data_IF_856278103399
#
_entry.id   IF_856278103399
#
_cell.length_a   1.000
_cell.length_b   1.000
_cell.length_c   1.000
_cell.angle_alpha   90.00
_cell.angle_beta   90.00
_cell.angle_gamma   90.00
#
_symmetry.space_group_name_H-M   'P 1'
#
loop_
_entity.id
_entity.type
_entity.pdbx_description
1 polymer ?
#
# COMPACT_ATOMS: atom_id res chain seq x y z
N UNK A 1 12.01 21.86 -7.84
CA UNK A 1 12.56 20.38 -7.26
C UNK A 1 11.75 19.17 -6.45
N UNK A 2 11.16 19.91 -5.62
CA UNK A 2 10.90 18.57 -4.89
C UNK A 2 9.37 17.87 -5.47
N UNK A 3 8.41 18.26 -6.41
CA UNK A 3 7.63 18.10 -6.69
C UNK A 3 8.00 17.50 -8.15
N UNK A 4 9.21 17.76 -8.70
CA UNK A 4 9.75 17.14 -9.81
C UNK A 4 10.55 15.96 -9.80
N UNK A 5 10.98 15.68 -8.60
CA UNK A 5 11.28 14.28 -7.85
C UNK A 5 10.80 13.11 -7.54
N UNK A 6 9.75 14.02 -6.83
CA UNK A 6 8.06 13.39 -6.52
C UNK A 6 7.39 12.32 -7.70
N UNK A 7 7.58 12.78 -9.01
CA UNK A 7 7.12 11.97 -9.96
C UNK A 7 7.89 11.02 -10.50
N UNK A 8 9.06 11.31 -10.48
CA UNK A 8 10.27 10.43 -11.07
C UNK A 8 10.56 9.23 -10.26
N UNK A 9 10.39 9.47 -8.81
CA UNK A 9 10.34 8.03 -8.11
C UNK A 9 9.28 7.47 -7.93
N UNK A 10 7.88 7.55 -8.11
CA UNK A 10 6.70 7.00 -8.68
C UNK A 10 6.89 6.07 -9.55
N UNK A 11 7.02 6.76 -10.37
CA UNK A 11 7.39 6.15 -12.11
C UNK A 11 7.91 4.95 -11.90
N UNK A 12 10.19 5.14 -11.21
CA UNK A 12 10.53 4.32 -11.27
C UNK A 12 10.08 3.04 -10.44
N UNK A 13 9.18 3.45 -9.27
CA UNK A 13 9.01 2.62 -8.55
C UNK A 13 7.83 1.60 -8.96
N UNK A 14 6.97 2.00 -10.01
CA UNK A 14 5.78 1.29 -10.79
C UNK A 14 6.86 0.56 -11.66
N UNK A 15 7.43 0.81 -12.27
CA UNK A 15 8.49 0.02 -13.12
C UNK A 15 9.01 -0.93 -12.47
N UNK A 16 9.40 -0.71 -11.20
CA UNK A 16 10.68 -1.81 -10.39
C UNK A 16 9.51 -2.62 -9.71
N UNK A 17 8.42 -2.15 -9.32
CA UNK A 17 7.61 -3.36 -8.34
C UNK A 17 6.62 -4.20 -9.61
N UNK A 18 6.61 -3.71 -11.20
CA UNK A 18 6.07 -4.50 -11.86
C UNK A 18 7.38 -5.67 -12.22
N UNK A 19 8.47 -4.95 -12.73
CA UNK A 19 9.56 -6.30 -12.89
C UNK A 19 9.29 -7.52 -11.66
N UNK A 20 9.90 -6.80 -10.43
CA UNK A 20 9.58 -7.81 -9.39
C UNK A 20 8.65 -8.84 -9.57
N UNK A 21 7.42 -8.36 -9.93
CA UNK A 21 6.11 -9.11 -9.96
C UNK A 21 6.54 -10.10 -11.24
N UNK A 22 7.21 -9.80 -12.62
CA UNK A 22 7.37 -11.08 -13.03
C UNK A 22 8.37 -11.72 -12.88
N UNK A 23 9.23 -11.40 -12.34
CA UNK A 23 10.22 -12.26 -11.56
C UNK A 23 9.61 -13.06 -10.72
N UNK A 24 8.80 -12.68 -9.84
CA UNK A 24 8.09 -13.92 -8.81
C UNK A 24 6.77 -14.78 -9.81
N UNK A 25 6.49 -14.40 -11.03
CA UNK A 25 5.49 -15.16 -11.89
C UNK A 25 6.42 -16.36 -12.09
N UNK A 26 8.03 -15.94 -13.27
CA UNK A 26 8.99 -16.55 -13.30
C UNK A 26 9.27 -17.44 -12.34
N UNK A 27 9.36 -17.24 -11.13
CA UNK A 27 10.37 -17.64 -10.04
C UNK A 27 8.83 -17.85 -9.01
N UNK A 28 7.99 -18.94 -8.96
CA UNK A 28 6.86 -19.14 -8.08
C UNK A 28 7.46 -19.15 -6.34
N UNK A 29 8.99 -19.77 -6.16
CA UNK A 29 9.28 -19.92 -4.94
C UNK A 29 9.67 -18.62 -4.18
N UNK A 30 9.82 -17.21 -4.96
CA UNK A 30 10.30 -16.21 -4.38
C UNK A 30 8.23 -15.34 -3.78
N UNK A 31 7.28 -15.65 -4.48
CA UNK A 31 6.05 -15.49 -4.80
C UNK A 31 5.09 -15.74 -3.80
N UNK A 32 4.39 -15.27 -2.90
CA UNK A 32 3.28 -15.84 -2.29
C UNK A 32 2.32 -15.42 -2.68
N UNK A 33 1.97 -14.82 -3.97
CA UNK A 33 0.82 -14.93 -4.99
C UNK A 33 -0.46 -13.98 -4.35
N UNK A 34 0.27 -12.87 -3.62
CA UNK A 34 -1.08 -12.07 -3.05
C UNK A 34 -0.70 -12.35 -1.29
N UNK A 35 0.10 -12.97 -0.80
CA UNK A 35 0.22 -13.08 0.46
C UNK A 35 1.27 -12.86 1.15
N UNK A 36 1.34 -11.96 1.81
CA UNK A 36 2.74 -11.42 2.55
C UNK A 36 3.59 -12.61 3.43
N UNK A 37 2.55 -12.99 4.14
CA UNK A 37 3.58 -13.53 5.20
C UNK A 37 3.58 -15.74 4.78
N UNK A 38 4.84 -16.36 4.69
CA UNK A 38 3.98 -17.25 4.78
C UNK A 38 4.14 -18.58 5.57
N UNK A 39 2.90 -18.96 5.32
CA UNK A 39 2.01 -19.66 5.67
C UNK A 39 2.83 -21.23 6.16
N UNK A 40 3.32 -21.65 7.06
CA UNK A 40 3.24 -22.91 8.02
C UNK A 40 2.24 -23.54 8.13
N UNK A 41 1.13 -22.73 8.44
CA UNK A 41 -0.06 -23.62 9.31
C UNK A 41 -1.33 -23.38 7.67
N UNK A 42 -1.67 -24.53 7.40
CA UNK A 42 -2.67 -25.54 7.04
C UNK A 42 -4.32 -24.32 7.08
N UNK A 43 -3.82 -24.15 7.93
CA UNK A 43 -5.21 -23.91 8.89
C UNK A 43 -5.85 -23.04 7.95
N UNK A 44 -4.94 -21.46 7.55
CA UNK A 44 -5.79 -20.24 7.27
C UNK A 44 -5.89 -20.30 5.30
N UNK A 45 -4.96 -21.13 4.83
CA UNK A 45 -5.60 -21.69 3.81
C UNK A 45 -7.60 -22.58 3.60
N UNK A 46 -7.18 -22.65 4.70
CA UNK A 46 -8.83 -23.25 4.94
C UNK A 46 -9.99 -22.30 5.00
N UNK A 47 -9.82 -20.98 6.18
CA UNK A 47 -10.04 -19.91 6.09
C UNK A 47 -9.94 -19.11 4.84
N UNK A 48 -9.41 -18.75 3.92
CA UNK A 48 -9.34 -18.49 2.85
C UNK A 48 -10.37 -19.14 1.43
N UNK A 49 -10.34 -20.22 1.30
CA UNK A 49 -11.10 -21.25 0.52
C UNK A 49 -12.55 -21.95 0.96
N UNK A 50 -12.79 -21.14 2.13
CA UNK A 50 -14.65 -21.48 2.41
C UNK A 50 -14.87 -19.60 2.28
N UNK A 51 -14.77 -18.81 2.10
CA UNK A 51 -15.46 -17.86 1.01
C UNK A 51 -15.87 -18.12 -0.02
N UNK A 52 -16.79 -18.92 0.25
CA UNK A 52 -17.72 -19.41 -1.00
C UNK A 52 -18.38 -18.09 -1.75
N UNK A 53 -18.64 -17.64 -3.21
CA UNK A 53 -19.80 -16.49 -3.71
C UNK A 53 -21.01 -17.40 -3.14
N UNK A 54 -21.37 -16.61 -1.60
CA UNK A 54 -22.19 -16.26 -1.47
C UNK A 54 -23.24 -15.17 -2.01
N UNK A 55 -24.58 -14.41 -2.40
CA UNK A 55 -24.51 -13.43 -2.79
C UNK A 55 -24.38 -11.98 -1.96
N UNK A 56 -23.62 -11.59 -2.03
CA UNK A 56 -23.81 -10.70 -1.17
C UNK A 56 -24.93 -9.44 -1.31
N UNK A 57 -25.52 -9.32 -0.48
CA UNK A 57 -26.74 -8.50 0.28
C UNK A 57 -26.15 -6.85 -0.18
N UNK A 58 -26.63 -6.64 -1.07
CA UNK A 58 -26.03 -4.55 -0.80
C UNK A 58 -26.48 -3.87 0.17
N UNK A 59 -27.31 -4.77 0.88
CA UNK A 59 -27.66 -4.23 2.25
C UNK A 59 -26.40 -4.06 3.78
N UNK A 60 -25.28 -5.10 3.08
CA UNK A 60 -24.53 -5.71 4.47
C UNK A 60 -23.09 -4.42 3.68
N UNK A 61 -23.22 -4.28 1.99
CA UNK A 61 -22.16 -3.61 1.43
C UNK A 61 -22.27 -1.81 2.37
N UNK A 62 -24.01 -1.72 2.48
CA UNK A 62 -24.30 -0.18 3.02
C UNK A 62 -23.61 0.10 4.14
N UNK A 63 -24.26 -1.23 5.01
CA UNK A 63 -23.55 -1.17 6.31
C UNK A 63 -22.04 -1.00 6.75
N UNK A 64 -21.75 -2.22 6.04
CA UNK A 64 -20.05 -2.12 6.08
C UNK A 64 -19.44 -0.48 5.72
N UNK A 65 -19.81 0.17 4.39
CA UNK A 65 -19.41 1.27 4.05
C UNK A 65 -19.65 2.94 4.52
N UNK A 66 -20.93 2.24 5.83
CA UNK A 66 -21.46 3.26 6.91
C UNK A 66 -20.23 3.26 8.34
N UNK A 67 -20.31 1.99 8.58
CA UNK A 67 -19.12 1.61 9.43
C UNK A 67 -17.96 2.01 9.24
N UNK A 68 -17.17 1.82 7.99
CA UNK A 68 -16.00 2.38 7.57
C UNK A 68 -16.06 4.28 7.61
N UNK A 69 -17.06 4.62 7.24
CA UNK A 69 -17.08 5.80 7.16
C UNK A 69 -17.09 6.27 8.69
N UNK A 70 -17.86 6.03 9.52
CA UNK A 70 -17.56 6.31 11.10
C UNK A 70 -16.78 6.19 12.03
N UNK A 71 -15.97 4.78 11.25
CA UNK A 71 -14.49 4.96 11.96
C UNK A 71 -13.60 5.75 11.35
N UNK A 72 -13.43 6.05 10.43
CA UNK A 72 -12.80 7.37 9.51
C UNK A 72 -12.63 8.36 10.31
N UNK A 73 -14.40 9.19 10.86
CA UNK A 73 -14.73 10.30 11.31
C UNK A 73 -14.52 10.48 12.62
N UNK A 74 -14.42 9.25 13.50
CA UNK A 74 -13.79 8.66 14.66
C UNK A 74 -11.91 8.79 14.44
N UNK A 75 -11.53 8.68 13.76
CA UNK A 75 -9.93 8.74 13.52
C UNK A 75 -9.80 10.42 12.96
N UNK A 76 -10.58 10.77 12.28
CA UNK A 76 -10.52 12.42 12.47
C UNK A 76 -10.59 13.29 13.63
N UNK A 77 -11.70 12.77 14.44
CA UNK A 77 -11.59 13.43 16.17
C UNK A 77 -11.06 13.11 17.03
N UNK A 78 -9.87 11.98 16.50
CA UNK A 78 -8.65 11.84 17.29
C UNK A 78 -7.24 12.30 16.88
N UNK A 79 -7.17 12.37 15.43
CA UNK A 79 -6.20 13.21 14.64
C UNK A 79 -6.43 14.54 15.18
N UNK A 80 -7.41 15.52 15.73
CA UNK A 80 -7.37 16.60 16.12
C UNK A 80 -7.09 16.73 17.44
N UNK A 81 -6.93 15.68 18.61
CA UNK A 81 -6.37 15.69 19.77
C UNK A 81 -5.09 15.00 19.67
N UNK A 82 -4.75 14.49 19.11
CA UNK A 82 -3.33 13.52 19.32
C UNK A 82 -2.36 13.52 17.90
N UNK A 83 -2.98 14.39 17.11
CA UNK A 83 -2.17 14.66 15.58
C UNK A 83 -1.91 13.23 15.26
N UNK A 84 -2.22 12.45 15.31
CA UNK A 84 -1.90 10.91 14.37
C UNK A 84 -3.08 11.19 13.20
N UNK A 85 -2.53 10.45 12.23
CA UNK A 85 -3.47 10.91 10.80
C UNK A 85 -4.60 9.74 10.84
N UNK A 86 -5.66 10.63 10.90
CA UNK A 86 -6.79 9.70 10.58
C UNK A 86 -6.89 8.36 10.52
N UNK A 87 -6.20 8.15 8.85
CA UNK A 87 -6.27 6.48 8.14
C UNK A 87 -5.85 5.65 9.28
N UNK A 88 -4.79 5.71 9.87
CA UNK A 88 -4.10 4.94 10.93
C UNK A 88 -4.74 4.75 12.24
N UNK A 89 -5.67 5.74 12.95
CA UNK A 89 -6.24 5.96 13.87
C UNK A 89 -7.47 4.92 13.67
N UNK A 90 -7.90 5.01 12.29
CA UNK A 90 -9.17 4.11 11.72
C UNK A 90 -8.90 3.16 11.41
N UNK A 91 -7.71 2.77 11.17
CA UNK A 91 -6.68 1.09 11.20
C UNK A 91 -7.19 0.36 12.34
N UNK A 92 -6.00 0.90 13.60
CA UNK A 92 -6.00 1.02 14.52
C UNK A 92 -7.56 0.08 15.10
N UNK A 93 -8.26 1.14 15.08
CA UNK A 93 -9.38 0.96 15.41
C UNK A 93 -10.70 -0.20 15.06
N UNK A 94 -10.17 -0.34 13.69
CA UNK A 94 -10.68 -1.45 13.07
C UNK A 94 -10.45 -2.97 13.89
N UNK A 95 -8.85 -2.82 13.61
CA UNK A 95 -8.62 -4.13 14.22
C UNK A 95 -9.05 -4.33 15.42
N UNK A 96 -8.81 -3.39 16.27
CA UNK A 96 -9.11 -3.83 17.83
C UNK A 96 -10.80 -4.28 17.82
N UNK A 97 -11.44 -3.30 16.86
CA UNK A 97 -13.25 -3.91 17.04
C UNK A 97 -13.04 -5.21 16.63
N UNK A 98 -12.22 -5.38 15.24
CA UNK A 98 -12.59 -7.28 15.16
C UNK A 98 -11.48 -8.10 15.83
N UNK A 99 -10.82 -7.40 16.73
CA UNK A 99 -10.14 -8.33 17.77
C UNK A 99 -11.41 -8.07 18.87
N UNK A 100 -12.44 -7.57 19.30
CA UNK A 100 -13.02 -7.84 20.43
C UNK A 100 -14.40 -8.20 19.74
N UNK A 101 -14.54 -9.03 18.64
CA UNK A 101 -15.93 -9.87 18.02
C UNK A 101 -16.74 -8.65 17.95
N UNK A 102 -16.61 -7.34 18.12
CA UNK A 102 -17.62 -6.78 18.04
C UNK A 102 -18.41 -6.67 15.75
N UNK A 103 -17.52 -6.56 15.36
CA UNK A 103 -18.00 -7.05 13.79
C UNK A 103 -18.16 -8.64 13.19
N UNK A 104 -19.97 -8.31 13.20
CA UNK A 104 -20.15 -10.04 12.35
C UNK A 104 -19.57 -10.06 11.01
N UNK A 105 -19.26 -11.08 10.62
CA UNK A 105 -18.83 -12.01 9.93
C UNK A 105 -19.60 -11.13 8.50
N UNK A 106 -21.09 -10.74 8.22
CA UNK A 106 -21.94 -10.52 7.50
C UNK A 106 -21.13 -9.13 6.95
N UNK A 107 -20.78 -7.84 7.62
CA UNK A 107 -20.40 -7.04 7.54
C UNK A 107 -18.83 -6.94 6.85
N UNK A 108 -18.00 -8.24 7.50
CA UNK A 108 -17.00 -8.09 6.62
C UNK A 108 -16.78 -8.54 5.35
N UNK A 109 -17.62 -9.56 5.17
CA UNK A 109 -17.90 -9.89 3.47
C UNK A 109 -18.44 -8.63 3.25
N UNK A 110 -19.35 -8.04 3.30
CA UNK A 110 -20.17 -6.75 3.09
C UNK A 110 -18.64 -5.71 2.46
N UNK A 111 -17.93 -5.25 3.83
CA UNK A 111 -16.99 -4.70 3.52
C UNK A 111 -15.62 -5.14 2.55
N UNK A 112 -15.44 -6.12 2.09
CA UNK A 112 -14.71 -7.26 1.40
C UNK A 112 -15.35 -6.84 -0.33
N UNK A 113 -16.46 -7.18 -0.69
CA UNK A 113 -17.27 -6.49 -1.48
C UNK A 113 -17.35 -4.82 -1.73
N UNK A 114 -17.45 -4.08 -0.74
CA UNK A 114 -16.96 -2.83 -1.12
C UNK A 114 -15.74 -2.55 -1.68
N UNK A 115 -14.73 -2.83 -0.81
CA UNK A 115 -12.88 -2.94 -1.60
C UNK A 115 -12.97 -3.60 -2.76
N UNK A 116 -13.65 -4.62 -2.81
CA UNK A 116 -13.17 -5.15 -4.55
C UNK A 116 -14.01 -4.18 -5.16
N UNK A 117 -15.26 -3.94 -5.37
CA UNK A 117 -15.94 -2.71 -5.99
C UNK A 117 -15.31 -1.41 -6.68
N UNK A 118 -14.74 -0.90 -5.36
CA UNK A 118 -13.50 0.03 -5.27
C UNK A 118 -12.32 -0.09 -6.22
N UNK A 119 -12.08 -1.19 -5.97
CA UNK A 119 -10.59 -1.27 -6.82
C UNK A 119 -10.82 -1.68 -8.31
N UNK A 120 -12.37 -2.45 -8.21
CA UNK A 120 -12.13 -3.08 -9.98
C UNK A 120 -12.89 -2.03 -10.62
N UNK A 121 -13.59 -1.04 -9.87
CA UNK A 121 -15.05 -0.59 -10.57
C UNK A 121 -14.07 1.31 -10.62
N UNK A 122 -13.85 1.82 -9.96
CA UNK A 122 -13.05 2.97 -9.49
C UNK A 122 -11.86 3.54 -9.38
N UNK A 123 -11.09 2.49 -8.91
CA UNK A 123 -9.40 3.19 -8.69
C UNK A 123 -8.64 3.32 -10.08
N UNK A 124 -9.41 2.42 -11.44
CA UNK A 124 -8.56 2.55 -12.91
C UNK A 124 -9.48 3.91 -12.77
N UNK A 125 -10.53 4.59 -13.17
CA UNK A 125 -10.57 5.44 -13.30
C UNK A 125 -10.06 7.24 -11.98
N UNK A 126 -10.12 6.62 -11.31
CA UNK A 126 -9.72 7.40 -10.51
C UNK A 126 -8.08 7.66 -10.65
N UNK A 127 -7.62 6.60 -10.62
CA UNK A 127 -5.57 6.87 -11.31
C UNK A 127 -5.44 7.65 -12.73
N UNK A 128 -6.41 7.20 -13.52
CA UNK A 128 -6.40 7.98 -14.87
C UNK A 128 -6.78 9.64 -14.52
N UNK A 129 -8.31 9.79 -13.82
CA UNK A 129 -8.10 11.06 -13.43
C UNK A 129 -7.21 12.49 -12.41
N UNK A 130 -6.86 11.34 -11.70
CA UNK A 130 -5.22 12.02 -10.88
C UNK A 130 -4.12 12.33 -11.68
N UNK A 131 -3.69 11.20 -12.28
CA UNK A 131 -2.93 11.45 -13.54
C UNK A 131 -2.88 12.45 -14.28
N UNK A 132 -3.65 12.90 -14.61
CA UNK A 132 -4.49 13.79 -15.81
C UNK A 132 -4.21 15.10 -14.99
N UNK A 133 -5.02 15.19 -13.80
CA UNK A 133 -5.23 16.52 -12.93
C UNK A 133 -4.27 17.00 -12.04
N UNK A 134 -3.26 16.00 -11.74
CA UNK A 134 -1.82 16.29 -10.75
C UNK A 134 -0.93 15.71 -11.33
N UNK A 135 -0.49 15.53 -12.39
CA UNK A 135 0.52 15.72 -12.99
C UNK A 135 1.43 16.77 -13.79
N UNK A 136 2.34 17.24 -12.64
CA UNK A 136 3.29 18.81 -13.67
C UNK A 136 3.84 17.61 -14.99
N UNK A 137 3.11 18.28 -16.13
CA UNK A 137 3.89 17.27 -17.36
C UNK A 137 5.41 17.89 -17.73
N UNK A 138 5.01 19.65 -16.84
CA UNK A 138 6.57 20.12 -17.41
C UNK A 138 7.63 19.90 -16.21
N UNK A 139 7.53 19.30 -15.30
CA UNK A 139 8.22 18.70 -14.53
C UNK A 139 9.25 17.52 -14.31
N UNK A 140 7.74 16.72 -15.44
CA UNK A 140 8.28 15.02 -15.89
C UNK A 140 9.17 15.30 -16.93
N UNK A 141 9.04 15.93 -17.76
CA UNK A 141 9.93 16.26 -18.66
C UNK A 141 11.10 16.54 -18.08
N UNK A 142 11.15 17.84 -17.69
CA UNK A 142 12.97 18.08 -16.56
C UNK A 142 13.39 17.07 -16.27
N UNK A 143 12.94 16.28 -15.93
CA UNK A 143 13.64 14.93 -14.97
C UNK A 143 13.58 14.14 -16.15
N UNK A 144 13.04 13.55 -17.19
CA UNK A 144 13.65 13.27 -18.09
C UNK A 144 14.87 13.26 -18.94
N UNK A 145 15.12 14.74 -18.88
CA UNK A 145 16.38 15.77 -19.41
C UNK A 145 17.26 15.45 -18.75
N UNK A 146 17.72 15.15 -17.38
CA UNK A 146 18.34 15.29 -16.61
C UNK A 146 18.63 13.70 -16.02
N UNK A 147 20.14 12.99 -16.96
CA UNK A 147 20.31 11.71 -16.93
C UNK A 147 20.87 11.46 -15.19
N UNK A 148 21.49 12.55 -15.33
CA UNK A 148 22.08 12.48 -13.36
C UNK A 148 21.01 12.04 -12.34
N UNK A 149 20.22 12.95 -12.72
CA UNK A 149 18.42 12.62 -11.09
C UNK A 149 17.96 11.35 -11.30
N UNK A 150 17.48 11.07 -12.69
CA UNK A 150 16.95 9.60 -12.87
C UNK A 150 17.78 8.56 -12.80
N UNK A 151 18.82 8.16 -12.52
CA UNK A 151 19.80 7.81 -12.24
C UNK A 151 20.17 7.35 -10.70
N UNK A 152 19.72 8.77 -9.94
CA UNK A 152 19.96 8.62 -8.69
C UNK A 152 18.70 8.09 -7.81
N UNK A 153 17.06 8.78 -8.71
CA UNK A 153 16.22 8.14 -8.59
C UNK A 153 16.03 6.43 -8.34
N UNK A 154 16.75 6.01 -9.91
CA UNK A 154 16.67 4.24 -9.75
C UNK A 154 17.35 3.59 -8.67
N UNK A 155 18.81 4.33 -8.58
CA UNK A 155 19.41 3.71 -7.67
C UNK A 155 19.11 3.75 -5.89
N UNK A 156 18.41 4.71 -6.03
CA UNK A 156 17.80 5.00 -4.34
C UNK A 156 16.85 3.65 -4.57
N UNK A 157 15.71 3.53 -5.45
CA UNK A 157 14.65 2.52 -5.15
C UNK A 157 14.88 1.48 -5.40
N UNK A 158 16.13 1.17 -6.27
CA UNK A 158 16.55 -0.46 -6.41
C UNK A 158 17.24 -0.81 -5.05
N UNK A 159 17.98 -0.01 -4.42
CA UNK A 159 18.39 -0.26 -3.00
C UNK A 159 17.86 -0.70 -1.96
N UNK A 160 16.51 0.52 -1.72
CA UNK A 160 15.43 0.12 -1.09
C UNK A 160 14.94 -1.26 -1.26
N UNK A 161 14.15 -1.68 -2.34
CA UNK A 161 13.71 -2.83 -3.00
C UNK A 161 14.49 -4.17 -2.86
N UNK A 162 15.71 -3.83 -3.28
CA UNK A 162 16.68 -4.80 -2.63
C UNK A 162 17.32 -5.38 -1.46
N UNK A 163 17.35 -4.45 -0.71
CA UNK A 163 17.58 -4.63 0.82
C UNK A 163 16.09 -5.44 1.43
N UNK A 164 14.70 -4.99 1.23
CA UNK A 164 13.55 -5.36 1.35
C UNK A 164 13.86 -6.79 1.13
N UNK A 165 13.79 -7.00 -0.30
CA UNK A 165 13.66 -8.49 -0.68
C UNK A 165 14.81 -9.43 0.37
N UNK A 166 16.19 -9.09 0.39
CA UNK A 166 16.79 -9.66 1.78
C UNK A 166 16.28 -9.98 3.06
N UNK A 167 15.78 -8.75 3.25
CA UNK A 167 15.38 -8.55 4.94
C UNK A 167 14.31 -8.94 5.04
N UNK A 168 13.41 -9.29 4.14
CA UNK A 168 11.81 -10.20 3.68
C UNK A 168 11.79 -11.46 3.83
N UNK A 169 13.03 -11.75 3.16
CA UNK A 169 13.53 -13.52 3.16
C UNK A 169 13.80 -14.01 4.47
N UNK A 170 14.62 -12.70 5.55
CA UNK A 170 15.06 -13.11 6.92
C UNK A 170 14.29 -13.54 7.81
N UNK A 171 12.73 -12.73 7.55
CA UNK A 171 11.71 -12.14 8.42
C UNK A 171 10.40 -13.15 7.97
N UNK A 172 11.07 -14.23 6.92
CA UNK A 172 10.06 -15.37 6.75
C UNK A 172 8.77 -15.01 5.94
N UNK A 173 8.89 -13.57 5.60
CA UNK A 173 8.05 -13.03 4.07
C UNK A 173 8.31 -13.44 2.78
N UNK A 174 7.20 -13.79 2.23
CA UNK A 174 7.01 -13.78 0.41
C UNK A 174 8.32 -12.43 -0.09
N UNK A 175 9.24 -12.78 -0.35
CA UNK A 175 10.16 -11.43 -0.86
C UNK A 175 9.92 -10.72 -1.95
N UNK A 176 9.43 -11.61 -2.54
CA UNK A 176 8.27 -10.56 -3.81
C UNK A 176 7.28 -9.48 -3.18
N UNK A 177 5.88 -9.77 -2.15
CA UNK A 177 5.54 -9.35 -1.53
C UNK A 177 6.08 -7.48 -0.61
N UNK A 178 6.88 -8.46 -0.38
CA UNK A 178 7.47 -7.51 1.14
C UNK A 178 8.28 -6.27 0.27
N UNK A 179 8.70 -6.60 -0.80
CA UNK A 179 9.53 -5.82 -1.83
C UNK A 179 8.64 -5.03 -2.29
N UNK A 180 7.18 -5.72 -3.13
CA UNK A 180 6.43 -4.46 -3.42
C UNK A 180 5.64 -3.41 -2.10
N UNK A 181 5.29 -4.34 -0.92
CA UNK A 181 4.79 -3.07 0.05
C UNK A 181 5.73 -2.00 0.38
N UNK A 182 7.60 -2.57 0.57
CA UNK A 182 8.51 -1.66 0.69
C UNK A 182 8.42 -0.58 -0.58
N UNK A 183 8.29 -1.09 -1.67
CA UNK A 183 8.31 0.02 -2.93
C UNK A 183 7.18 1.01 -3.02
N UNK A 184 6.24 0.69 -2.28
CA UNK A 184 4.86 2.04 -1.87
C UNK A 184 5.57 2.80 -0.93
N UNK A 185 6.78 2.78 -0.14
CA UNK A 185 7.31 3.75 0.38
C UNK A 185 7.87 4.90 -0.36
N UNK A 186 7.91 4.22 -1.83
CA UNK A 186 8.74 5.42 -2.27
C UNK A 186 7.42 5.99 -3.06
N UNK A 187 6.09 5.77 -3.36
CA UNK A 187 5.03 6.28 -3.91
C UNK A 187 4.50 7.49 -2.84
N UNK A 188 4.28 8.44 -3.59
CA UNK A 188 3.10 9.90 -3.32
C UNK A 188 2.29 9.13 -2.34
N UNK A 189 2.34 8.53 -0.98
CA UNK A 189 1.40 8.47 0.25
C UNK A 189 0.44 7.25 -0.84
N UNK A 190 -0.53 6.93 0.05
CA UNK A 190 -1.90 6.38 -0.49
C UNK A 190 -2.56 6.07 -1.84
N UNK A 191 -2.20 7.05 -2.66
CA UNK A 191 -2.21 7.02 -4.17
C UNK A 191 -1.49 6.67 -4.79
N UNK A 192 -0.33 6.53 -4.41
CA UNK A 192 1.24 6.11 -5.02
C UNK A 192 1.04 4.51 -4.77
N UNK A 193 0.33 4.14 -2.81
CA UNK A 193 0.10 2.63 -3.17
C UNK A 193 -0.68 1.77 -3.82
N UNK A 194 -1.70 2.80 -4.28
CA UNK A 194 -3.05 2.33 -5.16
C UNK A 194 -2.15 1.80 -6.80
N UNK A 195 -1.78 2.70 -7.19
CA UNK A 195 -1.18 2.90 -8.56
C UNK A 195 0.36 1.77 -8.15
N UNK A 196 1.36 1.98 -7.30
CA UNK A 196 2.09 0.80 -7.71
C UNK A 196 1.64 -0.72 -7.65
N UNK A 197 0.52 -0.62 -6.74
CA UNK A 197 0.04 -2.21 -6.27
C UNK A 197 -1.27 -2.58 -7.35
N UNK A 198 -1.67 -1.86 -7.79
CA UNK A 198 -2.55 -2.00 -9.27
C UNK A 198 -1.58 -2.29 -10.49
N UNK A 199 -0.54 -1.48 -10.83
CA UNK A 199 0.62 -2.40 -12.09
C UNK A 199 0.94 -3.66 -11.65
N UNK A 200 1.24 -3.94 -10.59
CA UNK A 200 1.26 -5.17 -10.06
C UNK A 200 0.55 -6.35 -9.79
N UNK A 201 -0.94 -5.79 -10.06
CA UNK A 201 -2.33 -7.23 -9.67
C UNK A 201 -1.93 -7.76 -8.45
N UNK A 202 -1.66 -6.68 -7.83
CA UNK A 202 -1.68 -7.07 -6.29
C UNK A 202 -2.15 -6.15 -4.69
N UNK A 203 -3.59 -5.81 -5.51
CA UNK A 203 -4.39 -5.06 -4.64
C UNK A 203 -4.72 -5.58 -3.00
N UNK A 204 -4.51 -6.84 -2.82
CA UNK A 204 -4.21 -7.44 -1.46
C UNK A 204 -3.46 -6.90 -0.60
N UNK A 205 -2.56 -6.34 -0.63
CA UNK A 205 -1.69 -6.08 -0.65
C UNK A 205 -1.96 -4.53 0.28
N UNK A 206 -3.01 -3.51 -0.34
CA UNK A 206 -3.29 -2.57 0.25
C UNK A 206 -2.99 -2.04 1.76
N UNK A 207 -3.45 -3.31 2.85
CA UNK A 207 -3.62 -2.68 3.95
C UNK A 207 -2.34 -2.74 4.62
N UNK A 208 -1.48 -3.67 4.16
CA UNK A 208 0.08 -3.83 4.47
C UNK A 208 1.11 -2.50 4.05
N UNK A 209 0.80 -2.02 2.46
CA UNK A 209 0.82 -0.82 2.12
C UNK A 209 0.91 0.56 2.88
N UNK A 210 -0.85 0.75 2.92
CA UNK A 210 -1.01 1.76 3.97
C UNK A 210 -0.49 2.22 5.36
N UNK A 211 -0.03 0.94 5.91
CA UNK A 211 0.26 0.84 7.30
C UNK A 211 2.61 0.96 6.80
N UNK A 212 2.71 0.40 5.89
CA UNK A 212 4.23 0.85 5.40
C UNK A 212 4.73 2.11 5.06
N UNK A 213 3.79 2.82 4.19
CA UNK A 213 3.66 3.96 3.64
C UNK A 213 4.03 4.76 4.94
N UNK A 214 2.85 4.92 6.05
CA UNK A 214 2.85 6.04 7.03
C UNK A 214 3.37 5.95 8.16
N UNK A 215 3.90 4.49 8.62
CA UNK A 215 4.93 4.27 9.57
C UNK A 215 6.26 4.25 9.03
N UNK A 216 6.49 4.12 7.80
CA UNK A 216 7.99 4.08 7.02
C UNK A 216 8.54 5.64 7.29
N UNK A 217 7.08 6.53 7.14
CA UNK A 217 7.23 7.92 6.80
C UNK A 217 7.58 8.46 7.93
N UNK A 218 6.68 7.95 8.78
CA UNK A 218 7.41 8.65 10.15
C UNK A 218 8.83 8.23 10.83
N UNK A 219 8.87 7.25 10.05
CA UNK A 219 10.52 6.69 10.83
C UNK A 219 11.31 7.21 9.80
N UNK A 220 11.04 7.38 8.37
CA UNK A 220 11.83 8.72 7.79
C UNK A 220 12.29 9.75 8.32
N UNK A 221 11.30 10.79 8.23
CA UNK A 221 11.27 11.85 8.81
C UNK A 221 12.13 12.17 10.71
N UNK A 222 12.33 10.97 11.28
CA UNK A 222 12.42 11.03 12.45
C UNK A 222 13.75 10.77 12.54
N UNK A 223 14.41 10.16 11.57
CA UNK A 223 15.58 9.54 11.22
C UNK A 223 16.44 10.91 10.70
N UNK A 224 15.67 11.32 9.87
CA UNK A 224 16.32 13.09 8.90
C UNK A 224 16.29 13.85 10.30
N UNK A 225 15.55 13.95 11.18
CA UNK A 225 15.87 15.47 12.16
C UNK A 225 16.65 14.47 12.82
N UNK A 226 16.96 13.48 13.09
CA UNK A 226 18.47 12.97 14.04
C UNK A 226 19.61 13.09 13.42
N UNK A 227 19.40 12.59 11.73
CA UNK A 227 20.77 12.98 10.93
C UNK A 227 21.21 14.50 11.08
N UNK A 228 20.39 15.14 10.57
CA UNK A 228 20.24 16.80 10.85
C UNK A 228 21.32 17.45 11.62
N UNK A 229 20.67 16.71 13.43
CA UNK A 229 21.08 17.13 14.49
C UNK A 229 22.07 16.24 15.04
N UNK A 230 22.75 15.64 13.98
CA UNK A 230 24.19 15.26 14.19
C UNK A 230 25.34 16.20 13.00
N UNK A 231 24.94 16.16 12.22
CA UNK A 231 25.92 17.32 11.41
C UNK A 231 25.55 18.62 11.73
N UNK A 232 24.95 19.32 12.87
CA UNK A 232 25.17 20.48 13.24
C UNK A 232 25.14 20.39 14.80
#
# INVERSE_FOLDING_TARGET
>A
MLKVMLLGWLSTAISIAYTIINIGEVRPELSGNGQLLKSDDDDILKYAKKKKDGPVELSTMIVAGILALTLYLFGVYINSVIGLPAPIVMLLAAVISKALGIIPKSIEEGGHAIFRFTVTGITVPLLLGVGVAMTPWKNLVAVITNPACLVTIFCTVLTVVVVEFFVGKMLNMNPVESAMVTSCNSGQGGTGDVAILTAGNRLELMPFAQVATRLGGAATVTWAIFLMRMLH
#
